data_IF_239446731203
#
_entry.id   IF_239446731203
#
_cell.length_a   1.000
_cell.length_b   1.000
_cell.length_c   1.000
_cell.angle_alpha   90.00
_cell.angle_beta   90.00
_cell.angle_gamma   90.00
#
_symmetry.space_group_name_H-M   'P 1'
#
loop_
_entity.id
_entity.type
_entity.pdbx_description
1 polymer ?
#
# COMPACT_ATOMS: atom_id res chain seq x y z
N UNK A 1 -8.93 -41.98 32.22
CA UNK A 1 -9.01 -41.87 30.67
C UNK A 1 -9.94 -40.72 29.95
N UNK A 2 -11.06 -40.76 30.35
CA UNK A 2 -11.85 -40.18 29.57
C UNK A 2 -11.58 -38.55 29.81
N UNK A 3 -10.97 -38.26 31.22
CA UNK A 3 -10.68 -36.93 31.23
C UNK A 3 -9.79 -36.23 30.44
N UNK A 4 -8.74 -37.20 30.07
CA UNK A 4 -7.68 -37.21 29.50
C UNK A 4 -7.57 -36.61 27.99
N UNK A 5 -8.75 -37.63 27.35
CA UNK A 5 -9.37 -37.71 26.07
C UNK A 5 -10.03 -36.21 25.66
N UNK A 6 -10.88 -35.80 26.55
CA UNK A 6 -11.43 -34.29 26.32
C UNK A 6 -10.41 -33.14 26.23
N UNK A 7 -9.15 -33.23 27.21
CA UNK A 7 -8.46 -32.37 27.40
C UNK A 7 -7.49 -32.22 25.96
N UNK A 8 -7.04 -33.31 25.24
CA UNK A 8 -6.19 -33.48 24.07
C UNK A 8 -7.16 -33.01 22.99
N UNK A 9 -8.59 -33.36 22.84
CA UNK A 9 -9.57 -32.85 21.78
C UNK A 9 -9.61 -31.53 22.14
N UNK A 10 -10.10 -30.19 23.37
CA UNK A 10 -10.02 -29.23 23.30
C UNK A 10 -8.85 -28.46 22.99
N UNK A 11 -7.46 -29.19 23.00
CA UNK A 11 -6.02 -28.68 22.64
C UNK A 11 -5.70 -28.67 21.40
N UNK A 12 -6.34 -29.75 21.04
CA UNK A 12 -6.19 -29.87 18.73
C UNK A 12 -7.51 -29.28 18.48
N UNK A 13 -8.61 -28.22 18.79
CA UNK A 13 -9.27 -27.55 18.60
C UNK A 13 -9.01 -26.26 18.25
N UNK A 14 -8.28 -25.98 19.36
CA UNK A 14 -7.35 -24.37 19.56
C UNK A 14 -6.78 -24.71 18.71
N UNK A 15 -5.86 -25.62 18.28
CA UNK A 15 -4.59 -25.09 17.06
C UNK A 15 -5.73 -24.91 16.08
N UNK A 16 -6.77 -25.93 15.93
CA UNK A 16 -7.27 -25.61 14.42
C UNK A 16 -7.77 -23.68 14.00
N UNK A 17 -7.84 -23.83 15.25
CA UNK A 17 -9.17 -22.22 14.96
C UNK A 17 -7.90 -21.13 15.24
N UNK A 18 -6.50 -21.43 15.91
CA UNK A 18 -5.44 -20.55 15.58
C UNK A 18 -4.78 -20.36 14.34
N UNK A 19 -5.34 -21.41 13.42
CA UNK A 19 -4.67 -21.29 12.10
C UNK A 19 -5.15 -20.79 11.11
N UNK A 20 -6.27 -20.19 11.48
CA UNK A 20 -7.56 -19.77 10.18
C UNK A 20 -7.50 -18.27 9.80
N UNK A 21 -5.96 -17.20 10.09
CA UNK A 21 -6.18 -15.27 10.31
C UNK A 21 -4.32 -15.08 9.29
N UNK A 22 -3.37 -16.40 9.36
CA UNK A 22 -2.18 -15.07 8.57
C UNK A 22 -2.23 -15.12 7.31
N UNK A 23 -2.28 -14.21 7.02
CA UNK A 23 -2.01 -13.97 5.33
C UNK A 23 -0.99 -14.73 5.36
N UNK A 24 -0.66 -15.51 4.97
CA UNK A 24 0.79 -16.45 4.34
C UNK A 24 1.38 -15.73 3.17
N UNK A 25 2.61 -15.60 3.71
CA UNK A 25 3.13 -14.77 1.93
C UNK A 25 3.29 -15.20 0.70
N UNK A 26 2.73 -16.92 0.60
CA UNK A 26 2.35 -17.48 -0.65
C UNK A 26 1.17 -16.79 -1.08
N UNK A 27 0.06 -16.38 0.16
CA UNK A 27 -1.41 -16.27 -0.03
C UNK A 27 -1.27 -14.67 -1.07
N UNK A 28 -0.65 -13.56 -0.64
CA UNK A 28 -0.35 -12.18 -1.54
C UNK A 28 0.52 -12.77 -3.07
N UNK A 29 1.45 -13.55 -2.69
CA UNK A 29 2.11 -13.98 -4.17
C UNK A 29 1.43 -13.94 -5.07
N UNK A 30 0.26 -15.52 -4.51
CA UNK A 30 -0.90 -15.96 -5.48
C UNK A 30 -1.88 -15.25 -6.02
N UNK A 31 -2.07 -13.99 -5.46
CA UNK A 31 -3.37 -13.33 -5.45
C UNK A 31 -3.11 -11.47 -5.93
N UNK A 32 -1.86 -11.35 -6.32
CA UNK A 32 -0.91 -10.10 -6.55
C UNK A 32 -0.01 -10.31 -7.40
N UNK A 33 -0.36 -9.05 -8.21
CA UNK A 33 1.10 -8.58 -8.69
C UNK A 33 1.35 -7.04 -8.39
N UNK A 34 3.04 -7.13 -8.15
CA UNK A 34 3.62 -5.99 -7.83
C UNK A 34 4.12 -5.26 -8.73
N UNK A 35 3.90 -3.90 -9.06
CA UNK A 35 4.39 -2.93 -9.75
C UNK A 35 5.54 -2.05 -9.33
N UNK A 36 6.64 -1.55 -9.46
CA UNK A 36 7.30 -0.25 -9.10
C UNK A 36 7.28 0.69 -10.52
N UNK A 37 7.16 1.91 -9.74
CA UNK A 37 6.69 2.97 -11.00
C UNK A 37 7.38 4.38 -10.45
N UNK A 38 8.03 4.88 -11.39
CA UNK A 38 8.72 6.06 -11.07
C UNK A 38 7.12 7.26 -11.59
N UNK A 39 6.52 7.89 -10.90
CA UNK A 39 5.33 8.66 -10.98
C UNK A 39 5.94 10.05 -11.40
N UNK A 40 5.79 10.54 -12.59
CA UNK A 40 6.04 12.29 -12.61
C UNK A 40 4.81 12.95 -11.88
N UNK A 41 5.59 13.82 -11.41
CA UNK A 41 5.21 14.96 -10.99
C UNK A 41 5.03 16.11 -11.41
N UNK A 42 4.12 17.15 -11.02
CA UNK A 42 3.92 18.59 -11.98
C UNK A 42 4.96 18.93 -12.50
N UNK A 43 6.22 19.04 -11.32
CA UNK A 43 7.33 19.71 -11.65
C UNK A 43 8.50 18.83 -12.57
N UNK A 44 7.75 17.63 -12.90
CA UNK A 44 8.42 16.96 -13.13
C UNK A 44 9.31 15.61 -12.89
N UNK A 45 9.89 15.89 -11.04
CA UNK A 45 10.37 15.40 -10.56
C UNK A 45 9.25 13.94 -10.29
N UNK A 46 10.10 12.65 -9.94
CA UNK A 46 9.65 11.59 -10.19
C UNK A 46 9.58 10.71 -8.89
N UNK A 47 8.54 10.30 -7.97
CA UNK A 47 8.47 10.05 -6.84
C UNK A 47 8.61 8.19 -6.80
N UNK A 48 9.12 7.63 -6.52
CA UNK A 48 9.08 5.90 -6.38
C UNK A 48 7.81 5.16 -5.77
N UNK A 49 7.10 4.23 -6.53
CA UNK A 49 5.94 3.75 -6.10
C UNK A 49 5.98 2.31 -6.47
N UNK A 50 5.65 1.93 -5.32
CA UNK A 50 5.19 0.34 -5.14
C UNK A 50 3.41 0.06 -4.95
N UNK A 51 3.47 -0.98 -5.96
CA UNK A 51 1.75 -1.14 -6.55
C UNK A 51 1.52 -2.29 -6.16
N UNK A 52 0.60 -2.91 -5.86
CA UNK A 52 0.15 -4.11 -5.70
C UNK A 52 -0.98 -4.24 -6.46
N UNK A 53 -1.28 -4.80 -7.26
CA UNK A 53 -2.97 -4.94 -8.24
C UNK A 53 -3.11 -6.20 -7.77
N UNK A 54 -4.40 -6.40 -7.40
CA UNK A 54 -5.23 -7.93 -7.52
C UNK A 54 -5.18 -8.67 -8.99
N UNK A 55 -4.94 -9.93 -8.95
CA UNK A 55 -5.03 -10.57 -10.11
C UNK A 55 -6.48 -10.82 -10.62
N UNK A 56 -7.25 -10.58 -9.74
CA UNK A 56 -8.07 -10.95 -9.94
C UNK A 56 -9.14 -9.68 -11.38
N UNK A 57 -9.34 -9.92 -12.39
CA UNK A 57 -10.21 -9.00 -13.36
C UNK A 57 -11.65 -9.11 -13.33
N UNK A 58 -11.99 -9.74 -12.63
CA UNK A 58 -13.76 -9.81 -12.79
C UNK A 58 -14.91 -8.69 -12.49
N UNK A 59 -13.86 -8.16 -11.32
CA UNK A 59 -14.20 -6.84 -11.17
C UNK A 59 -13.47 -5.38 -11.20
N UNK A 60 -13.98 -4.44 -10.65
CA UNK A 60 -12.86 -3.52 -10.51
C UNK A 60 -12.20 -3.01 -8.54
N UNK A 61 -11.23 -2.42 -8.80
CA UNK A 61 -11.12 -2.18 -7.13
C UNK A 61 -10.71 -0.89 -7.08
N UNK A 62 -10.81 -0.65 -5.73
CA UNK A 62 -10.16 0.72 -4.98
C UNK A 62 -8.88 0.70 -4.76
N UNK A 63 -8.37 1.39 -4.46
CA UNK A 63 -6.93 2.07 -4.50
C UNK A 63 -6.85 2.45 -2.77
N UNK A 64 -6.00 2.62 -1.85
CA UNK A 64 -5.67 2.66 -0.72
C UNK A 64 -3.78 2.83 -0.83
N UNK A 65 -3.75 4.18 -0.82
CA UNK A 65 -2.47 5.32 -0.64
C UNK A 65 -1.71 5.54 0.78
N UNK A 66 -0.64 4.63 0.60
CA UNK A 66 0.15 5.07 1.72
C UNK A 66 1.25 6.14 1.08
N UNK A 67 2.12 7.16 1.95
CA UNK A 67 3.09 7.60 1.51
C UNK A 67 3.78 7.61 2.01
N UNK A 68 4.94 7.85 2.50
CA UNK A 68 5.72 7.61 3.58
C UNK A 68 7.37 7.60 3.76
N UNK A 69 7.85 8.59 4.63
CA UNK A 69 9.12 8.97 4.83
C UNK A 69 10.22 7.82 5.12
N UNK A 70 9.98 6.81 5.55
CA UNK A 70 10.27 5.56 6.00
C UNK A 70 10.40 4.44 4.85
N UNK A 71 10.46 4.67 3.83
CA UNK A 71 10.54 3.57 2.66
C UNK A 71 9.43 3.03 2.53
N UNK A 72 9.27 2.38 1.11
CA UNK A 72 8.59 1.39 0.55
C UNK A 72 8.75 -0.04 0.34
N UNK A 73 10.10 -0.01 1.08
CA UNK A 73 10.49 -1.31 0.95
C UNK A 73 9.86 -2.15 0.89
N UNK A 74 10.05 -3.72 0.37
CA UNK A 74 10.98 -4.49 0.11
C UNK A 74 10.70 -3.73 -1.54
N UNK A 75 12.19 -3.52 -2.07
CA UNK A 75 12.00 -3.38 -3.42
C UNK A 75 12.57 -4.24 -4.36
N UNK A 76 11.78 -3.92 -5.59
CA UNK A 76 12.04 -5.59 -6.77
C UNK A 76 10.55 -5.79 -6.65
N UNK A 77 9.78 -6.18 -7.52
CA UNK A 77 8.93 -7.08 -8.24
C UNK A 77 8.72 -8.08 -7.49
N UNK A 78 9.52 -9.03 -7.47
CA UNK A 78 9.31 -10.42 -6.81
C UNK A 78 9.53 -10.33 -5.09
N UNK A 79 10.01 -9.39 -4.85
CA UNK A 79 9.97 -9.16 -3.29
C UNK A 79 8.34 -8.00 -2.44
N UNK A 80 7.81 -9.07 -1.75
CA UNK A 80 6.39 -8.67 -1.61
C UNK A 80 6.14 -7.97 0.15
N UNK A 81 6.22 -7.14 0.53
CA UNK A 81 5.46 -6.63 1.96
C UNK A 81 4.61 -7.67 2.45
N UNK A 82 4.62 -8.23 3.43
CA UNK A 82 3.68 -8.71 4.11
C UNK A 82 2.97 -8.25 5.28
N UNK A 83 1.76 -7.79 4.24
CA UNK A 83 0.89 -6.36 5.09
C UNK A 83 0.14 -7.38 6.53
N UNK A 84 0.56 -6.61 7.76
CA UNK A 84 0.52 -7.42 9.02
C UNK A 84 -0.92 -6.48 9.68
N UNK A 85 -1.45 -6.86 10.67
CA UNK A 85 -2.23 -6.12 11.17
C UNK A 85 -3.70 -5.93 10.48
N UNK A 86 -4.49 -4.71 10.63
CA UNK A 86 -5.33 -3.90 10.00
C UNK A 86 -5.23 -4.38 8.25
N UNK A 87 -4.21 -4.16 7.25
CA UNK A 87 -4.15 -3.84 6.25
C UNK A 87 -4.21 -4.98 5.66
N UNK A 88 -4.26 -6.23 5.98
CA UNK A 88 -4.44 -7.47 5.63
C UNK A 88 -6.07 -7.52 4.82
N UNK A 89 -6.93 -7.07 5.90
CA UNK A 89 -8.11 -6.76 5.40
C UNK A 89 -8.78 -6.46 4.33
N UNK A 90 -8.10 -5.27 3.83
CA UNK A 90 -7.80 -4.44 2.59
C UNK A 90 -7.61 -5.63 1.58
N UNK A 91 -6.27 -6.29 1.75
CA UNK A 91 -5.49 -7.33 1.15
C UNK A 91 -6.89 -8.75 0.24
N UNK A 92 -7.53 -8.60 1.38
CA UNK A 92 -8.94 -9.40 1.04
C UNK A 92 -9.45 -9.30 0.24
N UNK A 93 -10.00 -8.00 0.70
CA UNK A 93 -11.31 -7.32 0.10
C UNK A 93 -10.50 -7.11 -1.16
N UNK A 94 -9.86 -7.04 -2.01
CA UNK A 94 -9.20 -6.95 -3.43
C UNK A 94 -9.12 -5.32 -3.30
N UNK A 95 -8.25 -4.73 -2.51
CA UNK A 95 -7.83 -3.31 -2.61
C UNK A 95 -6.46 -2.99 -3.30
N UNK A 96 -6.15 -2.53 -4.09
CA UNK A 96 -5.18 -2.16 -4.58
C UNK A 96 -4.07 -0.91 -3.70
N UNK A 97 -3.60 -1.81 -3.05
CA UNK A 97 -2.42 -1.12 -2.14
C UNK A 97 -1.37 -0.66 -3.02
N UNK A 98 -0.66 0.49 -2.31
CA UNK A 98 -0.07 1.60 -2.97
C UNK A 98 1.35 2.24 -1.89
N UNK A 99 2.13 1.91 -2.39
CA UNK A 99 3.39 2.80 -1.06
C UNK A 99 3.80 3.30 -1.78
N UNK A 100 4.39 5.03 -1.31
CA UNK A 100 5.36 6.01 -1.90
C UNK A 100 5.97 6.46 -1.08
N UNK A 101 7.50 6.08 -1.58
CA UNK A 101 8.11 6.57 -1.13
C UNK A 101 8.10 8.17 -1.24
N UNK A 102 7.96 8.98 -0.09
CA UNK A 102 7.71 10.79 -0.85
C UNK A 102 9.01 11.10 -0.78
N UNK A 103 8.57 12.80 -1.33
CA UNK A 103 9.91 13.57 -2.35
C UNK A 103 11.19 13.70 -1.45
N UNK A 104 12.10 13.25 -1.82
CA UNK A 104 13.75 13.19 -1.98
C UNK A 104 13.99 12.43 -0.83
N UNK A 105 12.83 11.58 -0.50
CA UNK A 105 13.48 9.69 0.32
C UNK A 105 13.83 8.66 -1.17
N UNK A 106 14.91 7.99 -0.04
CA UNK A 106 15.12 6.33 -0.77
C UNK A 106 15.11 6.60 -2.09
N UNK A 107 13.84 6.07 -2.64
CA UNK A 107 14.38 5.62 -4.33
C UNK A 107 13.37 6.89 -5.14
N UNK A 108 13.14 7.87 -4.58
CA UNK A 108 12.23 8.93 -4.99
C UNK A 108 13.40 10.33 -5.38
N UNK A 109 12.97 11.02 -6.45
CA UNK A 109 13.96 11.58 -6.67
C UNK A 109 13.59 13.47 -5.66
N UNK A 110 13.91 14.67 -5.80
CA UNK A 110 13.70 15.81 -5.91
C UNK A 110 14.70 16.05 -4.08
N UNK A 111 13.82 16.95 -3.39
CA UNK A 111 14.75 17.14 -2.14
C UNK A 111 13.72 17.28 -1.30
N UNK A 112 14.26 16.45 -0.05
CA UNK A 112 13.29 16.14 0.99
C UNK A 112 13.02 17.17 1.50
N UNK A 113 11.89 17.72 2.24
CA UNK A 113 11.74 18.66 3.20
C UNK A 113 10.32 18.39 4.19
N UNK A 114 10.99 18.49 5.11
CA UNK A 114 10.26 18.11 6.86
C UNK A 114 8.41 18.27 6.14
N UNK A 115 7.49 17.43 5.78
CA UNK A 115 6.55 17.91 6.07
C UNK A 115 5.72 19.38 5.43
N UNK A 116 6.31 19.53 4.10
CA UNK A 116 5.87 20.30 3.31
C UNK A 116 4.66 21.54 3.35
N UNK A 117 4.22 22.64 3.70
CA UNK A 117 3.31 23.02 4.17
C UNK A 117 2.48 23.32 3.23
N UNK A 118 0.85 23.38 2.85
CA UNK A 118 -0.30 23.36 2.38
C UNK A 118 -0.25 24.88 1.44
N UNK A 119 0.28 25.33 -0.05
CA UNK A 119 0.69 26.85 -0.48
C UNK A 119 -1.02 26.50 -1.24
N UNK A 120 -1.39 27.96 -0.55
CA UNK A 120 -2.78 28.28 -1.40
C UNK A 120 -2.42 28.82 -2.22
N UNK A 121 -1.23 29.81 -2.85
CA UNK A 121 -0.72 30.25 -4.12
C UNK A 121 -0.30 29.34 -4.91
N UNK A 122 -0.04 28.55 -5.11
CA UNK A 122 0.62 27.80 -6.12
C UNK A 122 0.01 28.17 -7.45
N UNK A 123 1.21 28.31 -8.18
CA UNK A 123 1.31 28.46 -9.64
C UNK A 123 2.07 27.62 -10.54
N UNK A 124 1.83 27.57 -12.02
CA UNK A 124 2.35 26.23 -12.42
C UNK A 124 2.50 25.22 -12.22
N UNK A 125 3.90 24.81 -12.10
CA UNK A 125 4.51 23.74 -11.01
C UNK A 125 4.99 23.76 -9.98
N UNK A 126 4.54 24.91 -9.39
CA UNK A 126 4.80 24.76 -7.82
C UNK A 126 4.31 23.65 -6.98
N UNK A 127 5.05 22.78 -6.06
CA UNK A 127 4.39 21.86 -5.59
C UNK A 127 4.94 22.01 -3.58
N UNK A 128 3.91 21.28 -3.37
CA UNK A 128 3.56 21.07 -1.81
C UNK A 128 3.30 19.73 -1.34
N UNK A 129 2.82 18.99 -0.89
CA UNK A 129 2.91 17.12 -0.18
C UNK A 129 1.39 17.08 -1.05
N UNK A 130 0.27 18.19 -0.88
CA UNK A 130 -1.12 18.19 -1.42
C UNK A 130 -0.88 17.74 -3.03
N UNK A 131 -0.06 18.58 -3.68
CA UNK A 131 0.04 18.10 -5.14
C UNK A 131 0.40 17.11 -5.10
N UNK A 132 1.52 16.93 -4.49
CA UNK A 132 2.43 15.17 -5.09
C UNK A 132 1.05 14.26 -4.87
N UNK A 133 0.64 14.48 -3.71
CA UNK A 133 -1.15 13.17 -3.09
C UNK A 133 -1.56 13.34 -4.68
N UNK A 134 -2.26 14.48 -4.92
CA UNK A 134 -2.64 14.67 -6.44
C UNK A 134 -2.45 13.87 -7.31
N UNK A 135 -1.41 14.36 -7.61
CA UNK A 135 -0.56 13.71 -8.95
C UNK A 135 -0.11 12.73 -9.27
N UNK A 136 -0.17 11.99 -7.54
CA UNK A 136 -0.11 10.35 -7.41
C UNK A 136 -1.13 9.56 -7.86
N UNK A 137 -2.29 10.05 -7.49
CA UNK A 137 -3.29 9.88 -7.13
C UNK A 137 -3.96 9.78 -8.65
N UNK A 138 -4.10 10.94 -9.80
CA UNK A 138 -4.44 11.24 -10.97
C UNK A 138 -3.79 9.81 -11.48
N UNK A 139 -2.30 10.45 -11.18
CA UNK A 139 -1.79 9.25 -12.27
C UNK A 139 -2.33 7.67 -12.08
N UNK A 140 -2.27 7.31 -11.24
CA UNK A 140 -2.42 5.67 -10.72
C UNK A 140 -4.30 5.71 -11.36
N UNK A 141 -5.49 6.38 -11.00
CA UNK A 141 -6.33 6.31 -12.05
C UNK A 141 -6.42 5.96 -13.46
N UNK A 142 -5.57 6.95 -13.77
CA UNK A 142 -5.27 6.82 -15.16
C UNK A 142 -4.39 5.39 -15.96
N UNK A 143 -3.26 4.62 -14.93
CA UNK A 143 -2.58 4.19 -15.90
C UNK A 143 -3.06 2.66 -14.78
N UNK A 144 -3.22 2.57 -13.74
CA UNK A 144 -3.45 1.06 -13.19
C UNK A 144 -4.95 0.88 -13.75
N UNK A 145 -5.00 -0.25 -14.21
CA UNK A 145 -6.28 -1.58 -14.89
C UNK A 145 -7.12 -1.81 -13.78
N UNK A 146 -7.94 -1.62 -13.85
CA UNK A 146 -9.25 -2.70 -13.25
C UNK A 146 -9.07 -1.34 -11.95
N UNK A 147 -9.14 -0.47 -11.62
CA UNK A 147 -9.14 0.37 -10.67
C UNK A 147 -11.19 0.76 -10.74
N UNK A 148 -11.68 1.44 -9.22
CA UNK A 148 -13.15 1.63 -9.59
C UNK A 148 -12.84 3.33 -9.33
N UNK A 149 -11.96 3.68 -9.37
CA UNK A 149 -11.59 5.27 -9.66
C UNK A 149 -11.54 5.66 -7.95
N UNK A 150 -11.91 4.86 -6.93
CA UNK A 150 -12.41 5.11 -5.38
C UNK A 150 -10.85 4.97 -4.96
N UNK A 151 -10.32 6.06 -4.40
CA UNK A 151 -8.88 6.46 -3.61
C UNK A 151 -8.83 6.97 -2.56
N UNK A 152 -8.38 6.04 -1.38
CA UNK A 152 -8.48 6.42 0.25
C UNK A 152 -6.83 6.48 -0.09
N UNK A 153 -6.46 7.61 1.10
CA UNK A 153 -5.02 7.59 1.55
C UNK A 153 -5.63 7.75 3.01
N UNK A 154 -3.89 6.87 3.73
CA UNK A 154 -3.83 6.80 5.46
C UNK A 154 -2.20 6.98 5.12
N UNK A 155 -2.13 6.84 6.66
CA UNK A 155 -1.13 7.06 7.20
C UNK A 155 -0.93 7.08 8.97
N UNK A 156 -0.23 6.29 9.48
CA UNK A 156 -0.16 5.67 10.93
C UNK A 156 1.14 6.88 11.57
N UNK A 157 0.75 8.02 12.54
CA UNK A 157 2.10 8.47 13.08
C UNK A 157 2.43 9.72 11.71
N UNK A 158 3.63 9.77 11.83
CA UNK A 158 4.49 11.00 11.00
C UNK A 158 3.77 10.57 9.13
N UNK A 159 3.62 9.75 8.54
CA UNK A 159 3.24 9.16 7.37
C UNK A 159 1.89 9.71 7.48
N UNK A 160 1.09 10.00 8.22
CA UNK A 160 -0.09 10.42 8.16
C UNK A 160 -0.23 12.22 7.79
N UNK A 161 0.86 12.46 8.04
CA UNK A 161 0.98 14.44 7.79
C UNK A 161 1.19 14.29 5.91
N UNK A 162 1.85 12.75 4.91
CA UNK A 162 1.77 13.09 3.74
C UNK A 162 0.60 12.47 3.00
#
# INVERSE_FOLDING_TARGET
MRLLLHLVLLFLASNILAQGNSLDSTWVLDNYTKLEKMIPMRDGVKLFTAIYVPKDQTEKHPILIKRTPYSAKPYGREYFDFWNNYLRNYLREGYIMVIQDVRGKFLSEGKFQDVRPFNPDKKGNDFDEASDSYDTIDWLVKNIPNNNASVGVFGVSYPGFY
#
